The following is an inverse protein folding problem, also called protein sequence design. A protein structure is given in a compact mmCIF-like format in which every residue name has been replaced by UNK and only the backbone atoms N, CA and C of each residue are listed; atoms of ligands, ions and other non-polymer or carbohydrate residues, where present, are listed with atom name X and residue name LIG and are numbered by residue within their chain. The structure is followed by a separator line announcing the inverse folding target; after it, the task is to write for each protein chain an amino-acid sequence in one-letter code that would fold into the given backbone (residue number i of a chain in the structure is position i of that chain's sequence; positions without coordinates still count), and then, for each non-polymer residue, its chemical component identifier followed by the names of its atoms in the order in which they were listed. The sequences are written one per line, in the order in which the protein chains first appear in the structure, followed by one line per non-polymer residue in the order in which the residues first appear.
data_IF_378510889240
#
_entry.id   IF_378510889240
#
_cell.length_a   1.000
_cell.length_b   1.000
_cell.length_c   1.000
_cell.angle_alpha   90.00
_cell.angle_beta   90.00
_cell.angle_gamma   90.00
#
_symmetry.space_group_name_H-M   'P 1'
#
loop_
_entity.id
_entity.type
_entity.pdbx_description
1 polymer ?
#
# COMPACT_ATOMS: atom_id res chain seq x y z
N UNK A 1 18.53 -35.77 69.51
CA UNK A 1 17.05 -35.97 68.96
C UNK A 1 16.75 -34.42 68.50
N UNK A 2 17.11 -34.06 66.98
CA UNK A 2 17.05 -32.38 67.02
C UNK A 2 15.76 -32.71 65.90
N UNK A 3 14.53 -31.77 66.06
CA UNK A 3 13.43 -32.16 65.44
C UNK A 3 13.49 -32.07 64.06
N UNK A 4 12.59 -31.99 62.93
CA UNK A 4 12.93 -31.32 61.66
C UNK A 4 12.06 -30.28 60.95
N UNK A 5 11.70 -29.24 62.27
CA UNK A 5 11.23 -28.26 61.51
C UNK A 5 11.48 -26.69 60.58
N UNK A 6 12.74 -26.90 60.19
CA UNK A 6 13.52 -25.66 60.10
C UNK A 6 13.90 -25.95 58.78
N UNK A 7 14.08 -26.99 57.84
CA UNK A 7 13.87 -26.81 56.84
C UNK A 7 12.98 -26.75 55.51
N UNK A 8 11.83 -26.66 56.22
CA UNK A 8 10.72 -26.26 55.31
C UNK A 8 10.26 -24.93 55.17
N UNK A 9 10.94 -24.14 56.22
CA UNK A 9 10.24 -23.09 56.03
C UNK A 9 11.84 -21.78 55.01
N UNK A 10 13.08 -22.63 55.39
CA UNK A 10 13.97 -21.72 53.92
C UNK A 10 13.73 -22.20 52.54
N UNK A 11 12.69 -23.14 51.94
CA UNK A 11 12.25 -23.37 50.88
C UNK A 11 11.35 -22.97 50.29
N UNK A 12 10.36 -22.47 51.41
CA UNK A 12 8.74 -21.98 51.14
C UNK A 12 9.39 -19.86 50.57
N UNK A 13 10.45 -19.61 51.73
CA UNK A 13 11.29 -18.20 50.84
C UNK A 13 12.02 -18.02 50.01
N UNK A 14 12.19 -19.09 49.24
CA UNK A 14 13.22 -18.83 48.00
C UNK A 14 12.40 -18.87 46.89
N UNK A 15 11.76 -19.52 47.06
CA UNK A 15 10.66 -19.48 45.75
C UNK A 15 9.36 -18.24 45.98
N UNK A 16 9.13 -17.18 46.85
CA UNK A 16 8.02 -16.24 46.77
C UNK A 16 9.31 -15.16 46.34
N UNK A 17 10.53 -15.22 46.45
CA UNK A 17 11.38 -14.35 46.01
C UNK A 17 11.41 -14.06 44.04
N UNK A 18 11.46 -15.46 43.34
CA UNK A 18 11.85 -15.29 42.21
C UNK A 18 10.14 -15.09 41.18
N UNK A 19 8.86 -15.03 41.92
CA UNK A 19 7.78 -14.81 41.59
C UNK A 19 7.58 -13.07 41.25
N UNK A 20 8.10 -12.54 42.22
CA UNK A 20 8.03 -10.86 41.77
C UNK A 20 8.88 -9.97 41.00
N UNK A 21 9.43 -10.55 40.20
CA UNK A 21 10.42 -10.07 39.53
C UNK A 21 9.82 -10.24 37.78
N UNK A 22 8.64 -10.87 37.76
CA UNK A 22 8.45 -10.67 36.64
C UNK A 22 7.03 -10.02 35.92
N UNK A 23 5.95 -9.11 37.05
CA UNK A 23 5.30 -8.58 36.93
C UNK A 23 5.16 -7.09 36.28
N UNK A 24 6.65 -6.31 36.33
CA UNK A 24 6.89 -5.26 36.41
C UNK A 24 7.35 -4.87 35.02
N UNK A 25 6.79 -5.11 33.57
CA UNK A 25 7.48 -4.94 32.21
C UNK A 25 5.92 -4.63 31.59
N UNK A 26 5.24 -3.95 32.08
CA UNK A 26 4.13 -3.21 31.62
C UNK A 26 3.87 -2.29 32.26
N UNK A 27 4.64 -1.35 31.24
CA UNK A 27 4.08 0.05 31.01
C UNK A 27 5.10 0.94 31.40
N UNK A 28 6.28 1.07 30.64
CA UNK A 28 7.32 1.83 30.73
C UNK A 28 6.13 3.19 29.83
N UNK A 29 5.44 3.77 30.11
CA UNK A 29 5.56 5.12 30.02
C UNK A 29 6.72 5.52 29.41
N UNK A 30 6.95 6.10 27.83
CA UNK A 30 8.27 7.20 27.72
C UNK A 30 8.19 8.30 28.74
N UNK A 31 9.44 8.18 29.67
CA UNK A 31 10.00 9.69 29.74
C UNK A 31 9.97 10.64 28.81
N UNK A 32 9.73 11.61 29.30
CA UNK A 32 9.44 12.55 28.34
C UNK A 32 11.02 13.11 28.30
N UNK A 33 11.42 12.70 26.85
CA UNK A 33 12.94 12.97 26.31
C UNK A 33 13.91 11.64 26.40
N UNK A 34 13.24 10.93 26.31
CA UNK A 34 13.76 9.33 25.88
C UNK A 34 13.95 9.01 24.33
N UNK A 35 14.80 8.42 24.04
CA UNK A 35 14.90 8.22 22.46
C UNK A 35 14.28 6.18 22.57
N UNK A 36 13.58 6.31 21.67
CA UNK A 36 12.68 4.72 21.77
C UNK A 36 14.16 3.83 21.43
N UNK A 37 14.00 2.67 21.73
CA UNK A 37 15.40 1.33 21.27
C UNK A 37 15.07 1.53 20.15
N UNK A 38 16.53 1.32 19.57
CA UNK A 38 16.45 0.76 18.15
C UNK A 38 15.18 -0.08 17.75
N UNK A 39 14.57 -0.11 16.56
CA UNK A 39 13.34 -0.99 15.97
C UNK A 39 12.26 -0.96 16.68
N UNK A 40 12.02 0.14 17.71
CA UNK A 40 11.05 0.57 18.59
C UNK A 40 10.28 1.71 17.83
N UNK A 41 8.70 1.16 17.84
CA UNK A 41 7.88 2.20 17.24
C UNK A 41 7.15 2.81 18.10
N UNK A 42 7.01 2.83 18.91
CA UNK A 42 6.70 3.52 20.24
C UNK A 42 6.68 5.12 20.23
N UNK A 43 7.85 5.86 19.19
CA UNK A 43 7.85 7.23 19.23
C UNK A 43 6.52 7.52 18.18
N UNK A 44 5.77 6.62 17.29
CA UNK A 44 5.14 7.44 16.72
C UNK A 44 3.29 6.51 17.43
N UNK A 45 2.82 8.15 17.13
CA UNK A 45 1.55 7.90 18.01
C UNK A 45 0.59 8.08 16.77
N UNK A 46 0.60 8.50 15.70
CA UNK A 46 -0.60 8.53 14.73
C UNK A 46 0.47 8.25 13.63
N UNK A 47 -0.78 6.98 13.53
CA UNK A 47 -0.59 6.04 11.95
C UNK A 47 -1.61 6.62 10.81
N UNK A 48 -1.12 7.18 9.70
CA UNK A 48 -2.22 7.52 8.62
C UNK A 48 -2.00 6.86 7.64
N UNK A 49 -2.78 6.11 7.02
CA UNK A 49 -2.35 5.29 5.77
C UNK A 49 -3.33 5.82 4.34
N UNK A 50 -2.88 5.82 3.58
CA UNK A 50 -3.86 6.38 2.26
C UNK A 50 -3.65 5.45 1.25
N UNK A 51 -4.55 4.80 0.70
CA UNK A 51 -4.46 4.02 -0.63
C UNK A 51 -4.69 4.70 -2.25
N UNK A 52 -4.43 5.03 -2.88
CA UNK A 52 -4.53 5.60 -4.31
C UNK A 52 -5.16 4.34 -5.04
N UNK A 53 -5.41 4.68 -6.32
CA UNK A 53 -5.76 3.62 -7.32
C UNK A 53 -4.94 3.25 -8.80
N UNK A 54 -4.74 1.89 -8.89
CA UNK A 54 -4.09 1.37 -10.40
C UNK A 54 -2.93 1.77 -10.46
N UNK A 55 -1.69 2.05 -9.97
CA UNK A 55 -0.55 2.92 -10.69
C UNK A 55 0.73 1.17 -10.38
N UNK A 56 1.35 1.11 -11.38
CA UNK A 56 2.30 0.00 -11.27
C UNK A 56 3.56 1.17 -10.72
N UNK A 57 5.15 0.63 -10.18
CA UNK A 57 6.14 0.98 -9.59
C UNK A 57 6.84 1.88 -10.94
N UNK A 58 7.09 1.06 -12.09
CA UNK A 58 7.85 1.44 -13.30
C UNK A 58 6.66 2.70 -13.46
N UNK A 59 5.48 2.29 -13.63
CA UNK A 59 4.76 3.78 -14.62
C UNK A 59 5.20 5.09 -14.01
N UNK A 60 5.26 4.81 -12.51
CA UNK A 60 5.89 6.62 -11.69
C UNK A 60 7.26 6.77 -11.19
N UNK A 61 7.80 5.53 -11.20
CA UNK A 61 9.18 5.54 -10.27
C UNK A 61 10.00 4.60 -10.98
N UNK A 62 9.72 4.52 -12.34
CA UNK A 62 10.68 3.79 -13.11
C UNK A 62 11.68 5.09 -13.61
N UNK A 63 11.93 5.89 -13.26
CA UNK A 63 12.68 7.15 -14.07
C UNK A 63 13.44 7.88 -12.45
N UNK A 64 13.19 7.35 -11.48
CA UNK A 64 13.95 8.19 -10.03
C UNK A 64 14.86 8.03 -9.60
N UNK A 65 15.69 7.63 -10.28
CA UNK A 65 17.49 7.32 -10.15
C UNK A 65 18.00 8.63 -11.23
N UNK A 66 17.06 9.27 -11.97
CA UNK A 66 17.47 9.94 -12.66
C UNK A 66 17.49 11.61 -11.91
N UNK A 67 16.12 11.32 -11.04
CA UNK A 67 15.95 12.74 -10.57
C UNK A 67 17.28 12.72 -9.06
N UNK A 68 17.01 11.26 -8.39
CA UNK A 68 18.31 11.23 -7.67
C UNK A 68 19.43 11.66 -7.67
N UNK A 69 20.08 10.75 -9.05
CA UNK A 69 21.57 11.59 -9.90
C UNK A 69 21.82 13.26 -9.89
N UNK A 70 20.64 13.69 -10.08
CA UNK A 70 20.34 15.25 -10.53
C UNK A 70 20.24 15.76 -8.65
N UNK A 71 19.97 14.90 -7.87
CA UNK A 71 20.13 15.65 -6.14
C UNK A 71 21.52 15.13 -5.48
N UNK A 72 22.64 14.52 -6.50
CA UNK A 72 23.81 14.13 -6.13
C UNK A 72 23.44 12.64 -4.92
N UNK A 73 22.41 12.26 -5.14
CA UNK A 73 21.94 10.85 -4.26
C UNK A 73 22.23 9.76 -5.16
N UNK A 74 22.63 8.35 -4.56
CA UNK A 74 23.31 6.80 -5.24
C UNK A 74 21.83 6.91 -6.05
N UNK A 75 22.00 6.18 -7.00
CA UNK A 75 20.88 5.39 -7.82
C UNK A 75 20.45 4.26 -7.61
N UNK A 76 19.89 3.99 -6.17
CA UNK A 76 19.80 2.57 -5.70
C UNK A 76 18.66 1.43 -6.08
N UNK A 77 17.83 2.57 -6.23
CA UNK A 77 16.45 2.07 -6.68
C UNK A 77 16.24 1.24 -7.67
N UNK A 78 15.45 0.03 -7.88
CA UNK A 78 15.22 -0.88 -8.91
C UNK A 78 14.22 -0.16 -9.75
N UNK A 79 15.01 0.81 -10.49
CA UNK A 79 14.00 1.38 -11.92
C UNK A 79 13.58 0.21 -12.78
N UNK A 80 13.23 0.70 -14.26
CA UNK A 80 12.55 0.45 -15.35
C UNK A 80 14.12 0.35 -16.26
N UNK A 81 14.37 -1.51 -16.37
CA UNK A 81 15.99 -1.83 -17.18
C UNK A 81 15.49 -0.80 -18.71
N UNK A 82 16.29 -0.35 -19.14
CA UNK A 82 16.37 -0.18 -20.59
C UNK A 82 16.73 -0.78 -21.75
N UNK A 83 16.42 -2.02 -21.54
CA UNK A 83 16.02 -3.08 -22.28
C UNK A 83 14.47 -3.35 -22.11
N UNK A 84 14.01 -2.90 -20.96
CA UNK A 84 12.00 -3.36 -20.93
C UNK A 84 11.69 -3.32 -21.97
N UNK A 85 11.15 -4.38 -22.29
CA UNK A 85 9.69 -4.45 -23.53
C UNK A 85 8.24 -4.65 -23.79
N UNK A 86 7.54 -4.82 -24.24
CA UNK A 86 6.34 -5.61 -24.54
C UNK A 86 6.26 -5.91 -26.26
N UNK A 87 5.47 -7.13 -26.06
CA UNK A 87 5.12 -7.28 -27.48
C UNK A 87 3.79 -6.54 -27.60
N UNK A 88 3.41 -6.40 -29.13
CA UNK A 88 2.39 -5.64 -29.13
C UNK A 88 0.95 -6.87 -28.96
N UNK A 89 -0.08 -6.40 -28.79
CA UNK A 89 -1.54 -7.13 -28.76
C UNK A 89 -1.34 -8.37 -30.42
N UNK A 90 -1.01 -7.77 -31.95
CA UNK A 90 -1.43 -8.32 -33.10
C UNK A 90 0.32 -8.67 -33.80
N UNK A 91 1.32 -8.78 -32.39
CA UNK A 91 2.97 -9.31 -32.47
C UNK A 91 3.71 -8.42 -33.36
N UNK A 92 3.02 -7.30 -34.18
CA UNK A 92 4.07 -6.53 -35.19
C UNK A 92 4.88 -5.69 -34.74
N UNK A 93 4.55 -5.37 -33.01
CA UNK A 93 5.67 -4.38 -32.92
C UNK A 93 6.14 -4.73 -31.57
N UNK A 94 7.28 -4.50 -31.45
CA UNK A 94 7.87 -4.49 -30.06
C UNK A 94 7.57 -2.79 -29.18
N UNK A 95 6.84 -2.78 -28.16
CA UNK A 95 7.07 -1.59 -27.11
C UNK A 95 7.98 -1.40 -26.44
N UNK A 96 8.63 0.07 -26.21
CA UNK A 96 9.76 0.01 -25.08
C UNK A 96 9.23 1.22 -24.64
N UNK A 97 9.62 1.24 -23.22
CA UNK A 97 9.14 2.68 -22.06
C UNK A 97 9.52 3.93 -22.52
N UNK A 98 8.31 4.62 -22.71
CA UNK A 98 7.77 6.50 -23.60
C UNK A 98 7.77 7.24 -22.44
N UNK A 99 8.17 8.63 -22.72
CA UNK A 99 7.44 9.27 -21.58
C UNK A 99 6.33 9.56 -22.33
N UNK A 100 5.15 9.62 -21.36
CA UNK A 100 3.32 10.06 -21.30
C UNK A 100 3.46 11.29 -21.44
N UNK A 101 2.88 12.13 -22.71
CA UNK A 101 2.44 13.27 -22.47
C UNK A 101 1.31 13.66 -21.96
N UNK A 102 0.49 13.11 -22.31
CA UNK A 102 -1.09 12.98 -21.87
C UNK A 102 -1.11 12.68 -19.91
N UNK A 103 -1.74 13.04 -19.40
CA UNK A 103 -1.77 12.85 -17.81
C UNK A 103 -3.03 12.03 -17.77
N UNK A 104 -4.07 11.52 -18.54
CA UNK A 104 -4.80 10.59 -18.57
C UNK A 104 -4.64 9.45 -19.37
N UNK A 105 -4.73 8.24 -18.89
CA UNK A 105 -4.06 7.17 -19.30
C UNK A 105 -6.13 6.80 -19.84
N UNK A 106 -5.82 5.98 -20.71
CA UNK A 106 -6.97 4.98 -21.24
C UNK A 106 -6.95 4.10 -20.36
N UNK A 107 -8.71 3.59 -19.36
CA UNK A 107 -8.88 2.68 -18.47
C UNK A 107 -8.07 1.16 -19.46
N UNK A 108 -7.38 0.29 -17.83
CA UNK A 108 -6.75 -0.84 -18.57
C UNK A 108 -7.70 -1.90 -17.75
N UNK A 109 -8.00 -3.12 -17.84
CA UNK A 109 -8.10 -4.25 -17.28
C UNK A 109 -6.83 -4.57 -16.28
N UNK A 110 -7.67 -4.85 -14.75
CA UNK A 110 -6.45 -5.69 -14.00
C UNK A 110 -7.15 -7.02 -13.44
N UNK A 111 -8.05 -6.92 -13.40
CA UNK A 111 -8.42 -8.37 -13.08
C UNK A 111 -7.77 -9.21 -13.39
N UNK A 112 -8.50 -10.49 -12.13
CA UNK A 112 -8.20 -11.91 -12.42
C UNK A 112 -7.65 -12.52 -13.43
N UNK A 113 -7.96 -12.89 -14.32
CA UNK A 113 -7.62 -13.32 -15.65
C UNK A 113 -6.57 -12.30 -16.31
N UNK A 114 -6.66 -11.09 -16.55
CA UNK A 114 -5.82 -10.07 -17.30
C UNK A 114 -4.63 -9.93 -16.27
N UNK A 115 -4.29 -10.65 -14.91
CA UNK A 115 -3.02 -10.21 -14.07
C UNK A 115 -2.27 -11.56 -13.94
N UNK A 116 -2.89 -12.65 -14.33
CA UNK A 116 -2.50 -13.66 -14.98
C UNK A 116 -1.93 -13.95 -15.97
N UNK A 117 -2.44 -13.31 -17.02
CA UNK A 117 -1.71 -12.80 -18.27
C UNK A 117 -0.80 -12.30 -18.52
N UNK A 118 -0.87 -11.05 -17.74
CA UNK A 118 0.33 -10.28 -17.56
C UNK A 118 1.69 -10.96 -16.90
N UNK A 119 1.45 -11.72 -15.94
CA UNK A 119 2.37 -12.66 -15.40
C UNK A 119 3.13 -13.52 -16.18
N UNK A 120 2.79 -13.84 -16.85
CA UNK A 120 2.98 -15.13 -17.91
C UNK A 120 1.92 -15.35 -19.30
N UNK A 121 2.22 -15.18 -20.24
CA UNK A 121 0.84 -14.66 -21.58
C UNK A 121 1.02 -16.17 -21.79
N UNK A 122 1.68 -17.28 -22.41
CA UNK A 122 1.78 -18.07 -22.84
C UNK A 122 1.17 -19.31 -21.92
N UNK A 123 1.51 -18.85 -20.32
CA UNK A 123 0.59 -20.22 -19.47
C UNK A 123 0.70 -19.26 -18.33
N UNK A 124 -0.26 -19.12 -18.02
CA UNK A 124 -1.23 -18.02 -16.80
C UNK A 124 -0.93 -18.80 -15.34
N UNK A 125 -0.99 -20.41 -15.44
CA UNK A 125 -0.71 -21.08 -14.32
C UNK A 125 0.62 -20.81 -13.91
N UNK A 126 2.04 -20.68 -14.47
CA UNK A 126 2.92 -21.26 -14.30
C UNK A 126 3.74 -20.71 -13.07
N UNK A 127 4.89 -21.40 -12.55
CA UNK A 127 5.45 -20.98 -11.51
C UNK A 127 6.44 -19.69 -11.82
N UNK A 128 6.53 -19.60 -13.77
CA UNK A 128 7.81 -18.74 -13.69
C UNK A 128 7.15 -17.60 -14.22
N UNK A 129 7.94 -16.41 -13.68
CA UNK A 129 6.80 -15.20 -14.36
C UNK A 129 7.59 -14.76 -15.89
N UNK A 130 6.64 -14.46 -16.46
CA UNK A 130 7.45 -13.71 -17.75
C UNK A 130 7.26 -12.13 -18.02
N UNK A 131 6.52 -11.89 -17.44
CA UNK A 131 6.14 -10.34 -17.44
C UNK A 131 5.71 -9.72 -19.12
N UNK A 132 4.89 -10.76 -19.51
CA UNK A 132 5.17 -10.74 -21.24
C UNK A 132 3.84 -10.40 -21.56
N UNK A 133 2.42 -10.51 -20.46
CA UNK A 133 1.06 -10.41 -21.06
C UNK A 133 0.73 -8.88 -21.13
N UNK A 134 1.34 -7.69 -20.39
CA UNK A 134 0.79 -6.50 -20.07
C UNK A 134 0.08 -5.82 -21.30
N UNK A 135 0.94 -5.51 -22.54
CA UNK A 135 0.49 -4.91 -24.07
C UNK A 135 -1.18 -6.24 -24.59
N UNK A 136 -0.90 -7.08 -24.13
CA UNK A 136 -1.85 -8.02 -24.71
C UNK A 136 -2.86 -8.20 -23.50
N UNK A 137 -3.17 -7.94 -22.66
CA UNK A 137 -4.44 -7.65 -21.81
C UNK A 137 -5.11 -6.11 -22.19
N UNK A 138 -3.94 -5.26 -21.81
CA UNK A 138 -4.55 -3.92 -22.44
C UNK A 138 -5.24 -3.70 -23.94
N UNK A 139 -4.13 -4.05 -25.03
CA UNK A 139 -4.83 -3.92 -26.48
C UNK A 139 -6.07 -5.26 -26.17
N UNK A 140 -6.33 -6.10 -25.85
CA UNK A 140 -7.47 -7.08 -25.59
C UNK A 140 -8.57 -5.97 -25.06
N UNK A 141 -8.37 -5.48 -23.96
CA UNK A 141 -9.10 -4.87 -23.60
C UNK A 141 -9.74 -3.36 -23.92
N UNK A 142 -9.37 -2.72 -24.80
CA UNK A 142 -9.22 -1.88 -25.38
C UNK A 142 -10.09 -1.95 -26.90
N UNK A 143 -9.85 -3.38 -27.44
CA UNK A 143 -10.66 -4.11 -28.73
C UNK A 143 -12.13 -4.71 -28.25
N UNK A 144 -12.42 -5.04 -26.80
CA UNK A 144 -13.35 -5.08 -26.33
C UNK A 144 -14.54 -4.15 -25.70
N UNK A 145 -13.85 -3.16 -25.26
CA UNK A 145 -14.53 -2.20 -25.21
C UNK A 145 -15.50 -1.37 -25.95
N UNK A 146 -16.48 -0.48 -25.42
CA UNK A 146 -18.09 -0.23 -26.31
C UNK A 146 -18.10 1.37 -26.24
N UNK A 147 -17.84 1.61 -27.06
CA UNK A 147 -16.67 1.84 -28.42
C UNK A 147 -15.52 1.31 -27.91
N UNK A 148 -14.58 0.69 -28.54
CA UNK A 148 -13.45 0.52 -28.94
C UNK A 148 -12.39 1.54 -28.36
N UNK A 149 -11.51 1.31 -27.62
CA UNK A 149 -10.81 2.33 -27.27
C UNK A 149 -9.57 2.28 -28.43
N UNK A 150 -8.86 4.01 -28.39
CA UNK A 150 -7.90 3.69 -29.06
C UNK A 150 -6.43 2.55 -28.81
N UNK A 151 -5.83 2.59 -27.98
CA UNK A 151 -4.84 1.68 -27.89
C UNK A 151 -5.43 0.23 -28.01
N UNK A 152 -5.57 -0.22 -29.22
CA UNK A 152 -6.29 -1.17 -29.33
C UNK A 152 -4.61 -2.57 -29.37
N UNK A 153 -3.53 -1.77 -29.24
CA UNK A 153 -2.27 -2.71 -29.28
C UNK A 153 -1.74 -2.61 -28.25
N UNK A 154 -2.41 -2.25 -26.92
CA UNK A 154 -1.48 -1.95 -25.67
C UNK A 154 -0.35 -1.48 -25.19
N UNK A 155 0.20 -0.35 -26.56
CA UNK A 155 1.08 0.52 -26.33
C UNK A 155 1.66 1.40 -24.73
N UNK A 156 0.09 1.54 -24.42
CA UNK A 156 0.33 2.46 -23.23
C UNK A 156 1.04 2.10 -22.15
N UNK A 157 0.83 0.73 -22.05
CA UNK A 157 1.48 0.19 -20.72
C UNK A 157 2.66 -0.05 -20.37
N UNK A 158 3.36 0.75 -21.81
CA UNK A 158 4.97 0.92 -21.52
C UNK A 158 5.24 2.48 -21.13
N UNK A 159 4.28 3.21 -21.19
CA UNK A 159 4.22 4.79 -20.95
C UNK A 159 4.67 4.71 -19.17
N UNK A 160 5.72 5.78 -18.98
CA UNK A 160 5.86 6.27 -17.81
C UNK A 160 5.46 7.47 -17.41
N UNK A 161 5.66 8.35 -15.91
CA UNK A 161 5.95 9.69 -15.71
C UNK A 161 6.73 10.05 -15.30
N UNK A 162 7.73 11.16 -14.86
CA UNK A 162 8.88 11.52 -14.44
C UNK A 162 9.01 12.60 -13.47
N UNK A 163 9.59 13.12 -12.66
CA UNK A 163 9.89 14.14 -11.96
C UNK A 163 9.05 15.65 -12.61
N UNK A 164 8.85 15.75 -13.91
CA UNK A 164 8.68 17.07 -14.73
C UNK A 164 6.36 16.80 -14.44
N UNK A 165 6.35 15.54 -14.50
CA UNK A 165 4.96 15.60 -14.36
C UNK A 165 4.30 15.33 -12.86
N UNK A 166 5.21 14.56 -12.13
CA UNK A 166 5.29 14.49 -10.81
C UNK A 166 5.76 15.05 -9.69
N UNK A 167 6.08 16.52 -9.78
CA UNK A 167 7.67 16.66 -8.69
C UNK A 167 7.11 16.67 -7.48
N UNK A 168 6.02 16.51 -6.95
CA UNK A 168 5.96 16.53 -5.22
C UNK A 168 5.94 15.52 -5.29
N UNK A 169 5.79 13.98 -5.72
CA UNK A 169 6.25 12.39 -6.03
C UNK A 169 7.67 11.90 -5.81
N UNK A 170 8.73 12.33 -6.93
CA UNK A 170 9.94 12.19 -7.06
C UNK A 170 10.44 13.41 -5.83
N UNK A 171 9.95 14.17 -5.26
CA UNK A 171 11.00 14.82 -4.25
C UNK A 171 10.54 14.18 -2.91
N UNK A 172 9.07 13.79 -2.47
CA UNK A 172 8.94 13.12 -1.21
C UNK A 172 9.46 11.70 -1.24
N UNK A 173 9.62 10.79 -2.85
CA UNK A 173 10.25 9.60 -2.62
C UNK A 173 11.78 9.33 -2.41
N UNK A 174 11.95 10.69 -2.70
CA UNK A 174 13.76 10.99 -2.45
C UNK A 174 14.03 11.84 -0.74
N UNK A 175 13.40 12.80 -0.54
CA UNK A 175 13.39 13.38 0.87
C UNK A 175 13.07 12.11 1.84
N UNK A 176 11.98 11.33 1.77
CA UNK A 176 11.74 10.75 3.18
C UNK A 176 12.47 9.17 2.28
N UNK A 177 11.39 8.19 3.11
CA UNK A 177 11.95 7.13 2.98
C UNK A 177 10.67 6.00 2.09
N UNK A 178 10.84 5.03 0.91
CA UNK A 178 10.63 4.21 -0.01
C UNK A 178 11.09 2.86 0.52
N UNK A 179 10.21 2.26 -0.49
CA UNK A 179 10.30 0.95 -1.05
C UNK A 179 10.32 0.92 -2.64
N UNK A 180 11.33 -0.06 -2.94
CA UNK A 180 11.26 -0.25 -4.65
C UNK A 180 10.93 -2.42 -4.37
N UNK A 181 10.45 -2.87 -3.36
CA UNK A 181 9.87 -4.31 -3.16
C UNK A 181 8.65 -4.20 -2.74
N UNK A 182 7.98 -2.92 -2.57
CA UNK A 182 6.85 -2.85 -2.44
C UNK A 182 5.25 -3.38 -3.30
N UNK A 183 4.72 -4.44 -3.06
CA UNK A 183 3.75 -5.08 -4.15
C UNK A 183 2.12 -4.87 -3.25
N UNK A 184 1.35 -5.34 -4.18
CA UNK A 184 -0.10 -4.97 -4.21
C UNK A 184 -0.08 -6.67 -3.29
N UNK A 185 -1.37 -7.06 -2.52
CA UNK A 185 -1.51 -8.47 -1.64
C UNK A 185 -1.60 -9.57 -2.78
N UNK A 186 -2.58 -9.26 -3.87
CA UNK A 186 -2.68 -10.49 -4.84
C UNK A 186 -3.05 -10.03 -6.21
N UNK A 187 -2.77 -10.62 -7.20
CA UNK A 187 -3.21 -10.62 -8.46
C UNK A 187 -4.66 -10.55 -9.04
N UNK A 188 -4.68 -9.45 -8.69
CA UNK A 188 -6.40 -9.22 -8.92
C UNK A 188 -6.96 -7.57 -9.00
N UNK A 189 -7.80 -6.91 -9.10
CA UNK A 189 -8.40 -5.69 -9.19
C UNK A 189 -8.74 -5.34 -7.43
N UNK A 190 -8.85 -3.75 -7.87
CA UNK A 190 -9.16 -2.85 -6.67
C UNK A 190 -10.01 -3.75 -5.40
N UNK A 191 -11.17 -4.58 -5.69
CA UNK A 191 -11.92 -4.61 -4.38
C UNK A 191 -11.01 -5.57 -3.62
N UNK A 192 -10.80 -6.53 -4.21
CA UNK A 192 -9.78 -8.38 -3.59
C UNK A 192 -8.59 -6.71 -2.72
N UNK A 193 -7.89 -6.08 -3.53
CA UNK A 193 -6.55 -5.74 -2.77
C UNK A 193 -6.85 -4.77 -1.78
N UNK A 194 -8.06 -4.22 -2.01
CA UNK A 194 -8.61 -2.86 -0.90
C UNK A 194 -8.92 -3.56 0.42
N UNK A 195 -9.71 -4.86 0.46
CA UNK A 195 -10.26 -5.80 1.66
C UNK A 195 -8.72 -6.41 2.31
N UNK A 196 -7.67 -6.99 1.83
CA UNK A 196 -6.29 -6.94 1.92
C UNK A 196 -6.15 -5.23 3.01
N UNK A 197 -6.08 -4.53 2.77
CA UNK A 197 -5.52 -3.14 3.14
C UNK A 197 -6.29 -2.77 4.82
N UNK A 198 -7.99 -3.92 4.67
CA UNK A 198 -8.14 -3.74 6.08
C UNK A 198 -8.51 -4.78 6.95
N UNK A 199 -8.36 -6.16 6.21
CA UNK A 199 -8.37 -7.54 6.99
C UNK A 199 -7.74 -8.12 6.75
N UNK A 200 -6.33 -7.86 5.88
CA UNK A 200 -5.24 -8.80 5.33
C UNK A 200 -5.85 -10.15 4.81
N UNK A 201 -7.10 -10.04 4.23
CA UNK A 201 -7.55 -11.47 3.17
C UNK A 201 -8.63 -10.99 2.60
N UNK A 202 -8.72 -11.06 1.30
CA UNK A 202 -10.15 -10.97 0.17
C UNK A 202 -11.39 -11.94 0.80
N UNK A 203 -10.89 -12.91 1.91
CA UNK A 203 -11.45 -14.36 2.15
C UNK A 203 -12.63 -14.97 0.90
N UNK A 204 -11.59 -15.02 -0.15
CA UNK A 204 -11.27 -15.87 -1.38
C UNK A 204 -12.34 -14.89 -2.49
N UNK A 205 -12.55 -13.26 -2.17
CA UNK A 205 -12.97 -12.62 -3.61
C UNK A 205 -11.81 -12.14 -4.04
N UNK A 206 -11.95 -12.48 -5.55
CA UNK A 206 -11.27 -12.19 -6.20
C UNK A 206 -11.16 -10.83 -7.67
N UNK A 207 -12.93 -10.71 -7.42
CA UNK A 207 -13.71 -9.78 -8.19
C UNK A 207 -14.45 -8.76 -7.39
N UNK A 208 -15.60 -8.52 -7.83
CA UNK A 208 -17.02 -8.17 -7.54
C UNK A 208 -17.18 -8.73 -6.04
N UNK A 209 -16.92 -8.06 -4.83
CA UNK A 209 -18.12 -8.57 -3.67
C UNK A 209 -19.46 -8.38 -3.76
N UNK A 210 -20.24 -9.76 -2.98
CA UNK A 210 -21.77 -9.66 -3.17
C UNK A 210 -22.53 -9.48 -2.12
N UNK A 211 -21.77 -9.92 -0.85
CA UNK A 211 -21.71 -9.89 0.38
C UNK A 211 -20.60 -9.39 1.49
N UNK A 212 -21.53 -8.60 2.68
CA UNK A 212 -20.68 -8.22 3.36
C UNK A 212 -20.03 -9.69 4.16
N UNK A 213 -19.01 -9.68 5.01
CA UNK A 213 -18.18 -10.48 4.93
C UNK A 213 -18.27 -10.18 6.98
N UNK A 214 -18.25 -11.19 7.52
CA UNK A 214 -18.49 -11.19 8.81
C UNK A 214 -17.48 -11.75 9.30
N UNK A 215 -16.31 -10.96 9.54
CA UNK A 215 -14.94 -11.31 9.70
C UNK A 215 -14.07 -9.74 10.09
N UNK A 216 -13.18 -10.12 11.18
CA UNK A 216 -12.26 -9.29 11.60
C UNK A 216 -11.50 -8.52 10.89
N UNK A 217 -11.57 -6.54 11.31
CA UNK A 217 -10.73 -5.67 10.05
C UNK A 217 -10.21 -5.46 11.56
N UNK A 218 -8.86 -4.45 10.94
CA UNK A 218 -8.07 -3.96 12.03
C UNK A 218 -8.33 -2.93 12.72
N UNK A 219 -9.61 -2.69 12.37
CA UNK A 219 -10.74 -1.69 12.92
C UNK A 219 -11.37 -2.27 14.02
N UNK A 220 -11.96 -3.27 13.83
CA UNK A 220 -12.35 -4.17 15.06
C UNK A 220 -11.51 -4.44 16.39
N UNK A 221 -10.28 -4.73 16.15
CA UNK A 221 -9.51 -4.85 16.83
C UNK A 221 -8.16 -3.88 17.51
N UNK A 222 -8.53 -2.77 16.67
CA UNK A 222 -7.95 -1.24 17.40
C UNK A 222 -9.69 -0.95 18.07
N UNK A 223 -10.96 -1.38 18.14
CA UNK A 223 -11.98 -0.85 18.86
C UNK A 223 -11.64 -1.74 19.87
N UNK A 224 -11.26 -3.27 20.16
CA UNK A 224 -11.18 -3.96 21.25
C UNK A 224 -10.34 -3.28 22.51
N UNK A 225 -9.38 -2.97 21.67
CA UNK A 225 -7.95 -2.68 22.29
C UNK A 225 -7.95 -1.01 22.66
N UNK A 226 -9.08 -0.55 22.11
CA UNK A 226 -9.50 1.11 23.25
C UNK A 226 -8.60 2.18 22.54
N UNK A 227 -7.66 1.59 21.20
CA UNK A 227 -7.02 3.00 20.59
C UNK A 227 -7.81 3.39 19.64
N UNK A 228 -7.67 4.88 19.28
CA UNK A 228 -8.34 6.12 18.62
C UNK A 228 -8.36 5.34 17.66
N UNK A 229 -9.24 5.37 16.11
CA UNK A 229 -9.35 5.02 14.98
C UNK A 229 -10.43 6.26 14.24
N UNK A 230 -10.20 6.39 12.87
CA UNK A 230 -11.05 7.05 11.87
C UNK A 230 -10.51 6.41 10.76
N UNK A 231 -11.84 6.44 9.73
CA UNK A 231 -11.49 6.28 8.06
C UNK A 231 -11.94 7.47 7.72
N UNK A 232 -11.12 8.50 6.73
CA UNK A 232 -11.79 9.58 6.02
C UNK A 232 -12.13 9.00 5.10
N UNK A 233 -13.39 9.34 4.53
CA UNK A 233 -13.89 9.06 3.38
C UNK A 233 -14.31 9.82 2.61
N UNK A 234 -13.60 10.74 1.36
CA UNK A 234 -13.65 11.35 0.04
C UNK A 234 -15.45 11.50 -0.21
N UNK A 235 -15.66 10.04 -0.73
CA UNK A 235 -16.63 9.94 -1.50
C UNK A 235 -18.07 9.15 -0.41
N UNK A 236 -18.04 9.68 0.30
CA UNK A 236 -18.87 9.64 1.80
C UNK A 236 -20.47 9.58 1.52
N UNK A 237 -20.90 8.64 1.77
CA UNK A 237 -20.40 7.25 2.94
C UNK A 237 -20.27 6.07 1.84
N UNK A 238 -20.03 6.21 0.67
CA UNK A 238 -19.66 4.94 -0.29
C UNK A 238 -18.45 4.46 -0.83
N UNK A 239 -17.03 5.11 -0.31
CA UNK A 239 -16.30 4.89 -0.93
C UNK A 239 -15.09 4.88 -0.14
N UNK A 240 -15.49 3.42 0.84
CA UNK A 240 -14.50 2.69 1.48
C UNK A 240 -14.93 1.11 0.97
N UNK A 241 -13.34 0.79 1.71
CA UNK A 241 -13.12 -0.66 1.72
C UNK A 241 -14.20 -1.76 2.57
N UNK A 242 -14.71 -0.68 3.72
CA UNK A 242 -15.36 -1.37 5.11
C UNK A 242 -16.78 -1.41 4.40
N UNK A 243 -17.25 -1.21 3.85
CA UNK A 243 -18.85 -1.22 3.53
C UNK A 243 -18.70 -3.09 2.69
N UNK A 244 -17.78 -3.59 2.34
CA UNK A 244 -17.66 -4.65 2.18
C UNK A 244 -17.49 -6.02 3.65
N UNK A 245 -17.56 -4.76 4.71
CA UNK A 245 -17.63 -5.57 6.16
C UNK A 245 -19.26 -5.27 6.72
N UNK A 246 -19.44 -6.26 7.45
CA UNK A 246 -20.35 -6.09 8.68
C UNK A 246 -20.77 -5.16 9.20
N UNK A 247 -19.48 -4.65 10.31
CA UNK A 247 -19.04 -3.68 11.07
C UNK A 247 -19.05 -2.14 10.49
N UNK A 248 -19.38 -2.26 9.07
CA UNK A 248 -19.48 -1.31 8.73
C UNK A 248 -20.27 0.15 9.06
N UNK A 249 -21.79 -0.50 9.12
CA UNK A 249 -22.99 0.30 9.64
C UNK A 249 -23.29 0.53 10.80
N UNK A 250 -21.95 -0.18 11.69
CA UNK A 250 -21.63 -0.18 13.03
C UNK A 250 -21.11 1.48 13.69
N UNK A 251 -20.12 1.64 12.57
CA UNK A 251 -19.08 2.84 12.58
C UNK A 251 -19.45 4.16 11.79
N UNK A 252 -20.63 4.06 10.91
CA UNK A 252 -20.76 5.02 10.03
C UNK A 252 -21.02 6.54 10.66
N UNK A 253 -21.00 7.29 10.45
CA UNK A 253 -20.88 8.69 10.69
C UNK A 253 -20.19 9.10 12.49
N UNK A 254 -19.81 7.94 12.79
CA UNK A 254 -18.79 8.00 14.25
C UNK A 254 -16.97 8.07 14.22
N UNK A 255 -16.89 6.79 13.27
CA UNK A 255 -15.54 6.67 12.73
C UNK A 255 -15.60 6.31 11.53
N UNK A 256 -15.94 6.23 10.78
CA UNK A 256 -16.31 6.57 9.49
C UNK A 256 -16.63 7.79 8.66
N UNK A 257 -16.21 8.52 8.28
CA UNK A 257 -16.58 10.22 8.70
C UNK A 257 -16.26 10.99 7.09
N UNK A 258 -16.80 11.95 6.71
CA UNK A 258 -16.31 13.06 5.76
C UNK A 258 -14.81 12.93 5.54
N UNK A 259 -14.01 13.28 4.44
CA UNK A 259 -12.41 13.82 4.77
C UNK A 259 -12.19 14.99 5.00
N UNK A 260 -13.63 15.72 5.43
CA UNK A 260 -13.52 17.26 5.66
C UNK A 260 -13.20 16.85 7.34
N UNK A 261 -13.74 15.83 7.88
CA UNK A 261 -13.10 15.47 9.29
C UNK A 261 -11.48 15.88 9.83
N UNK A 262 -10.88 15.10 8.44
CA UNK A 262 -9.02 15.06 8.58
C UNK A 262 -8.86 15.98 9.07
N UNK A 263 -8.82 17.23 8.37
CA UNK A 263 -8.34 18.73 8.42
C UNK A 263 -8.99 19.16 9.88
N UNK A 264 -10.21 18.64 10.30
CA UNK A 264 -11.11 19.43 11.40
C UNK A 264 -9.83 18.69 12.39
N UNK A 265 -9.84 17.56 12.95
CA UNK A 265 -8.60 17.00 13.71
C UNK A 265 -7.35 17.50 13.78
N UNK A 266 -6.95 17.66 12.42
CA UNK A 266 -6.01 18.21 12.06
C UNK A 266 -5.60 19.36 12.85
N UNK A 267 -6.45 20.64 12.72
CA UNK A 267 -6.45 22.01 13.03
C UNK A 267 -6.99 21.93 14.72
N UNK A 268 -7.54 20.68 15.19
CA UNK A 268 -7.90 20.79 17.20
C UNK A 268 -7.40 20.08 17.61
N UNK A 269 -5.90 19.60 16.69
CA UNK A 269 -4.98 18.31 17.37
C UNK A 269 -5.57 17.03 17.85
N UNK A 270 -6.61 16.61 17.44
CA UNK A 270 -7.29 15.53 17.56
C UNK A 270 -7.37 14.68 16.70
N UNK A 271 -6.62 14.11 16.23
CA UNK A 271 -6.04 13.33 15.26
C UNK A 271 -6.55 11.98 15.69
N UNK A 272 -6.92 10.74 15.59
CA UNK A 272 -6.51 9.76 16.24
C UNK A 272 -5.40 8.61 15.73
N UNK A 273 -5.03 7.81 16.86
CA UNK A 273 -3.89 7.27 16.90
C UNK A 273 -4.02 6.39 15.36
N UNK A 274 -5.23 5.99 14.73
CA UNK A 274 -5.10 5.26 13.56
C UNK A 274 -5.79 5.86 12.91
N UNK A 275 -5.63 6.08 11.33
CA UNK A 275 -6.09 6.94 10.03
C UNK A 275 -6.19 6.44 8.77
N UNK A 276 -7.17 5.58 8.06
CA UNK A 276 -7.11 5.48 7.02
C UNK A 276 -7.72 6.29 6.07
N UNK A 277 -7.18 6.98 4.98
CA UNK A 277 -7.82 7.93 4.15
C UNK A 277 -8.12 7.23 2.87
N UNK A 278 -9.54 6.85 2.58
CA UNK A 278 -9.81 6.48 1.38
C UNK A 278 -9.81 7.52 -0.20
N UNK A 279 -9.81 6.75 -1.26
CA UNK A 279 -9.38 7.46 -2.51
C UNK A 279 -10.88 8.59 -3.18
N UNK A 280 -10.48 9.50 -3.80
CA UNK A 280 -11.40 10.04 -4.20
C UNK A 280 -11.83 9.90 -5.89
N UNK A 281 -12.70 9.08 -5.69
CA UNK A 281 -12.84 8.72 -7.28
C UNK A 281 -14.23 9.42 -8.06
N UNK A 282 -15.19 10.11 -7.20
CA UNK A 282 -16.14 11.03 -7.68
C UNK A 282 -15.72 12.27 -8.58
N UNK A 283 -14.82 12.86 -7.81
CA UNK A 283 -13.48 13.76 -7.91
C UNK A 283 -12.30 13.40 -9.03
N UNK A 284 -12.08 12.62 -9.49
CA UNK A 284 -11.19 11.97 -10.36
C UNK A 284 -10.07 12.83 -9.38
N UNK A 285 -9.50 11.72 -8.94
CA UNK A 285 -8.44 12.57 -7.88
C UNK A 285 -7.69 11.13 -6.88
N UNK A 286 -8.23 10.36 -7.78
CA UNK A 286 -7.88 8.73 -7.38
C UNK A 286 -6.72 8.27 -8.25
N UNK A 287 -6.27 9.00 -8.98
CA UNK A 287 -5.35 8.40 -10.04
C UNK A 287 -5.69 7.57 -10.89
N UNK A 288 -6.57 6.43 -10.61
CA UNK A 288 -6.96 5.65 -11.70
C UNK A 288 -6.82 6.05 -12.93
N UNK A 289 -6.63 4.73 -13.62
CA UNK A 289 -6.73 5.19 -15.50
C UNK A 289 -8.15 5.24 -16.17
N UNK A 290 -8.15 6.43 -16.55
CA UNK A 290 -9.31 6.71 -16.98
C UNK A 290 -9.23 8.22 -17.85
N UNK A 291 -10.08 8.52 -18.74
CA UNK A 291 -9.97 9.54 -20.05
C UNK A 291 -9.99 10.99 -19.22
N UNK A 292 -10.76 11.12 -18.11
CA UNK A 292 -11.06 12.15 -17.70
C UNK A 292 -10.01 12.07 -16.14
N UNK A 293 -9.42 11.13 -15.56
CA UNK A 293 -8.75 11.27 -14.24
C UNK A 293 -7.16 11.74 -14.90
N UNK A 294 -7.08 12.99 -14.38
CA UNK A 294 -5.37 13.73 -14.53
C UNK A 294 -4.92 13.34 -13.29
N UNK A 295 -3.82 12.65 -13.27
CA UNK A 295 -2.90 12.66 -12.23
C UNK A 295 -2.02 13.79 -11.85
N UNK A 296 -1.94 14.50 -12.26
CA UNK A 296 -1.65 16.08 -11.72
C UNK A 296 -2.34 16.32 -10.64
N UNK A 297 -3.60 16.50 -10.79
CA UNK A 297 -5.26 16.60 -10.22
C UNK A 297 -4.97 15.54 -8.87
N UNK A 298 -4.85 14.21 -9.03
CA UNK A 298 -4.62 13.42 -7.69
C UNK A 298 -3.65 13.84 -7.24
N UNK A 299 -2.10 13.54 -7.59
CA UNK A 299 -1.00 14.18 -6.67
C UNK A 299 -0.98 15.12 -5.88
N UNK A 300 -2.01 16.45 -6.25
CA UNK A 300 -2.06 17.65 -5.56
C UNK A 300 -2.97 17.28 -4.80
N UNK A 301 -3.75 16.46 -4.67
CA UNK A 301 -4.42 16.45 -4.02
C UNK A 301 -4.01 15.77 -2.57
N UNK A 302 -3.25 14.29 -2.81
CA UNK A 302 -2.52 13.82 -1.94
C UNK A 302 -1.41 14.51 -1.28
N UNK A 303 -0.68 15.58 -1.94
CA UNK A 303 -0.01 16.58 -1.38
C UNK A 303 -0.53 17.70 -0.39
N UNK A 304 -2.04 17.95 -0.49
CA UNK A 304 -2.41 18.46 0.20
C UNK A 304 -3.24 18.01 1.62
N UNK A 305 -3.32 16.60 1.60
CA UNK A 305 -3.48 15.69 2.63
C UNK A 305 -1.60 15.59 3.34
N UNK A 306 -0.63 15.38 2.73
CA UNK A 306 0.14 15.05 3.91
C UNK A 306 0.59 16.24 3.80
N UNK A 307 1.11 17.40 3.10
CA UNK A 307 1.28 18.91 3.66
C UNK A 307 0.32 19.35 4.82
N UNK A 308 -0.76 19.15 5.09
CA UNK A 308 -1.43 19.63 6.14
C UNK A 308 -1.28 18.63 7.34
N UNK A 309 -0.83 17.57 7.36
CA UNK A 309 0.01 16.64 8.24
C UNK A 309 0.93 17.36 8.70
N UNK A 310 1.76 17.37 8.07
CA UNK A 310 3.10 17.86 8.18
C UNK A 310 3.44 19.53 9.29
N UNK A 311 2.07 20.49 8.49
CA UNK A 311 2.18 21.89 9.45
C UNK A 311 1.29 21.86 10.79
N UNK A 312 0.52 20.18 10.78
CA UNK A 312 0.06 19.94 12.35
C UNK A 312 0.61 19.71 13.64
N UNK A 313 0.09 19.66 14.61
CA UNK A 313 0.54 19.14 16.11
C UNK A 313 1.15 18.03 16.17
N UNK A 314 -0.35 17.24 15.29
CA UNK A 314 0.45 15.74 15.23
C UNK A 314 1.79 15.50 14.55
N UNK A 315 2.11 16.13 13.82
CA UNK A 315 3.47 16.21 12.72
C UNK A 315 4.67 15.42 13.43
N UNK A 316 4.68 15.85 14.63
CA UNK A 316 6.17 15.33 15.86
C UNK A 316 6.29 14.03 16.03
N UNK A 317 5.29 13.18 15.99
CA UNK A 317 5.16 12.05 16.22
C UNK A 317 4.49 11.08 15.06
N UNK A 318 4.12 11.70 13.99
CA UNK A 318 3.10 10.93 13.15
C UNK A 318 3.99 10.02 12.03
N UNK A 319 3.34 9.01 11.34
CA UNK A 319 3.75 8.62 10.06
C UNK A 319 2.67 8.69 9.11
N UNK A 320 3.31 9.04 7.76
CA UNK A 320 2.28 8.65 6.90
C UNK A 320 2.24 8.14 5.84
N UNK A 321 1.61 6.55 5.62
CA UNK A 321 2.57 6.04 4.34
C UNK A 321 0.94 5.79 2.90
N UNK A 322 1.75 6.02 2.44
CA UNK A 322 0.93 6.43 0.66
C UNK A 322 0.81 5.03 -0.08
N UNK A 323 -0.01 4.24 -0.70
CA UNK A 323 0.30 3.40 -1.48
C UNK A 323 -0.53 3.28 -2.23
N UNK A 324 -1.24 2.95 -3.59
CA UNK A 324 -1.80 2.07 -3.92
C UNK A 324 -2.71 0.78 -4.00
N UNK A 325 -3.47 0.29 -4.31
CA UNK A 325 -4.06 -1.03 -4.45
C UNK A 325 -3.83 -1.99 -4.90
N UNK A 326 -3.46 -1.93 -6.35
CA UNK A 326 -3.23 -2.43 -7.93
C UNK A 326 -2.75 -1.79 -8.73
N UNK A 327 -1.87 -2.73 -9.55
CA UNK A 327 -0.72 -1.72 -10.39
C UNK A 327 -1.59 -1.34 -11.92
N UNK A 328 -3.23 -1.34 -11.82
CA UNK A 328 -3.77 -1.04 -12.78
C UNK A 328 -3.58 -1.32 -14.74
N UNK A 329 -2.94 -2.46 -14.20
CA UNK A 329 -2.87 -3.68 -16.15
C UNK A 329 -1.25 -2.64 -16.51
N UNK A 330 -0.80 -1.90 -15.99
CA UNK A 330 0.21 -1.06 -16.58
C UNK A 330 1.86 -1.54 -16.22
N UNK A 331 2.48 -1.97 -16.92
CA UNK A 331 3.84 -2.40 -16.80
C UNK A 331 4.55 -2.15 -15.18
N UNK A 332 5.27 -3.56 -14.92
CA UNK A 332 6.07 -3.63 -14.25
C UNK A 332 7.35 -4.55 -14.34
N UNK A 333 8.49 -4.57 -14.23
CA UNK A 333 9.46 -5.67 -14.67
C UNK A 333 9.99 -6.29 -13.36
N UNK A 334 9.46 -5.82 -12.33
CA UNK A 334 9.70 -6.73 -11.40
C UNK A 334 8.35 -7.66 -10.88
N UNK A 335 8.73 -9.47 -11.06
CA UNK A 335 7.47 -10.20 -10.70
C UNK A 335 7.23 -9.91 -9.19
N UNK A 336 5.85 -10.28 -9.22
CA UNK A 336 5.32 -10.39 -7.80
C UNK A 336 5.97 -11.99 -7.49
N UNK A 337 5.80 -11.67 -5.81
CA UNK A 337 6.94 -12.98 -4.92
C UNK A 337 6.14 -13.85 -4.41
N UNK A 338 6.45 -14.91 -4.29
CA UNK A 338 5.98 -16.02 -3.62
C UNK A 338 5.87 -15.97 -2.04
N UNK A 339 4.62 -15.74 -1.38
CA UNK A 339 4.20 -15.25 0.05
C UNK A 339 3.31 -16.41 0.33
N UNK A 340 2.89 -16.00 1.44
CA UNK A 340 1.53 -17.12 2.53
C UNK A 340 0.06 -17.15 2.14
N UNK A 341 -0.61 -17.97 1.70
CA UNK A 341 -1.92 -17.73 1.69
C UNK A 341 -2.63 -17.04 3.21
N UNK A 342 -3.27 -16.17 3.10
CA UNK A 342 -3.55 -15.15 4.23
C UNK A 342 -4.82 -16.32 5.48
N UNK A 343 -5.69 -17.01 4.64
CA UNK A 343 -6.09 -17.72 5.56
C UNK A 343 -6.57 -19.30 5.27
N UNK A 344 -6.45 -19.88 3.79
CA UNK A 344 -6.52 -21.00 3.57
C UNK A 344 -7.84 -21.46 2.31
N UNK A 345 -8.54 -19.65 2.67
CA UNK A 345 -9.70 -19.95 1.54
C UNK A 345 -9.40 -19.72 0.16
N UNK A 346 -9.37 -20.60 -0.83
CA UNK A 346 -9.12 -20.66 -2.08
C UNK A 346 -10.02 -19.80 -2.96
N UNK A 347 -9.20 -18.85 -4.08
CA UNK A 347 -10.07 -17.88 -5.03
C UNK A 347 -11.69 -18.58 -5.06
N UNK A 348 -13.04 -17.44 -5.28
CA UNK A 348 -13.87 -17.58 -5.51
C UNK A 348 -14.19 -17.74 -7.10
N UNK A 349 -13.91 -18.20 -8.29
CA UNK A 349 -14.10 -17.63 -9.58
C UNK A 349 -15.02 -17.78 -10.08
N UNK A 350 -14.78 -17.81 -11.02
CA UNK A 350 -16.08 -17.44 -12.42
C UNK A 350 -15.75 -18.54 -13.25
N UNK A 351 -16.90 -18.88 -14.19
CA UNK A 351 -16.71 -20.25 -15.02
C UNK A 351 -15.73 -20.26 -15.92
N UNK A 352 -15.17 -19.25 -16.41
CA UNK A 352 -13.82 -18.50 -17.46
C UNK A 352 -13.13 -18.08 -17.01
N UNK A 353 -12.55 -17.98 -15.48
CA UNK A 353 -11.59 -17.81 -14.97
C UNK A 353 -9.81 -18.21 -15.08
N UNK A 354 -9.10 -17.93 -15.09
CA UNK A 354 -7.83 -18.69 -14.88
C UNK A 354 -8.14 -19.50 -13.78
N UNK A 355 -7.72 -20.54 -13.57
CA UNK A 355 -7.50 -21.71 -12.38
C UNK A 355 -9.18 -22.55 -12.32
N UNK A 356 -10.00 -21.86 -12.83
CA UNK A 356 -11.44 -22.85 -13.03
C UNK A 356 -11.24 -24.30 -13.61
N UNK A 357 -10.47 -24.66 -14.57
CA UNK A 357 -10.38 -25.70 -15.18
C UNK A 357 -9.05 -26.74 -15.74
N UNK A 358 -7.72 -25.44 -14.52
CA UNK A 358 -6.51 -25.76 -15.12
C UNK A 358 -5.88 -25.33 -13.63
N UNK A 359 -4.66 -25.63 -13.05
CA UNK A 359 -4.22 -26.03 -11.79
C UNK A 359 -3.23 -25.44 -11.78
N UNK A 360 -2.21 -24.60 -11.13
CA UNK A 360 -0.73 -24.21 -10.41
C UNK A 360 -0.63 -23.45 -9.85
N UNK A 361 1.09 -22.72 -9.67
CA UNK A 361 1.37 -22.07 -8.33
C UNK A 361 0.32 -21.01 -7.97
N UNK A 362 0.06 -20.64 -9.15
CA UNK A 362 -0.94 -19.01 -8.97
C UNK A 362 -2.26 -18.69 -8.95
N UNK A 363 -2.58 -20.22 -8.76
CA UNK A 363 -3.84 -20.68 -8.36
C UNK A 363 -4.66 -20.49 -7.39
N UNK A 364 -4.15 -19.87 -6.73
CA UNK A 364 -4.20 -19.35 -4.54
C UNK A 364 -3.65 -17.99 -4.62
N UNK A 365 -4.08 -18.01 -2.91
CA UNK A 365 -3.10 -16.82 -2.22
C UNK A 365 -2.05 -16.42 -2.02
N UNK A 366 -0.83 -17.39 -2.65
CA UNK A 366 0.33 -17.45 -2.25
C UNK A 366 1.20 -16.76 -3.25
N UNK A 367 1.26 -15.96 -3.72
CA UNK A 367 1.60 -15.39 -4.50
C UNK A 367 1.05 -13.62 -4.78
N UNK A 368 1.69 -12.85 -4.63
CA UNK A 368 1.85 -11.28 -4.56
C UNK A 368 0.73 -10.88 -5.57
N UNK A 369 0.32 -9.65 -5.92
CA UNK A 369 0.16 -8.58 -7.22
C UNK A 369 1.50 -8.19 -7.26
N UNK A 370 1.42 -6.96 -8.41
CA UNK A 370 2.19 -6.81 -9.35
C UNK A 370 2.92 -5.44 -8.16
N UNK A 371 4.23 -5.13 -8.12
CA UNK A 371 4.93 -3.71 -7.28
C UNK A 371 4.30 -2.51 -7.72
N UNK A 372 4.41 -1.86 -6.36
CA UNK A 372 3.35 -0.41 -6.09
C UNK A 372 4.17 0.89 -5.61
N UNK A 373 3.92 1.61 -6.41
CA UNK A 373 4.67 3.15 -5.84
C UNK A 373 4.19 3.36 -3.59
N UNK A 374 5.25 3.81 -3.58
CA UNK A 374 4.95 3.65 -1.93
C UNK A 374 5.91 5.07 -1.38
N UNK A 375 5.44 5.74 -0.25
CA UNK A 375 5.99 6.26 0.43
C UNK A 375 5.76 6.45 1.93
N UNK A 376 7.06 6.72 2.99
CA UNK A 376 7.06 6.59 4.35
C UNK A 376 7.19 7.89 4.46
N UNK A 377 6.69 8.67 4.61
CA UNK A 377 6.34 10.39 5.33
C UNK A 377 6.78 10.09 6.89
N UNK A 378 7.52 10.36 7.58
CA UNK A 378 7.46 11.27 8.94
C UNK A 378 8.58 11.76 9.48
N UNK A 379 8.74 12.39 10.49
CA UNK A 379 9.84 13.52 11.19
C UNK A 379 11.01 12.16 11.68
N UNK A 380 10.84 10.92 11.72
CA UNK A 380 11.41 9.70 12.12
C UNK A 380 12.13 8.71 10.50
N UNK A 381 11.22 9.32 9.39
CA UNK A 381 11.75 8.73 8.56
C UNK A 381 13.79 8.74 7.87
N UNK A 382 13.94 7.86 7.54
CA UNK A 382 15.87 8.03 7.32
C UNK A 382 15.50 8.54 6.18
N UNK A 383 16.31 9.85 6.08
CA UNK A 383 16.28 10.46 4.72
C UNK A 383 16.91 9.77 3.91
N UNK A 384 16.39 10.01 2.46
CA UNK A 384 17.51 9.26 1.04
C UNK A 384 16.77 8.02 1.20
N UNK A 385 16.46 7.10 1.97
CA UNK A 385 16.35 5.80 2.10
C UNK A 385 15.51 5.16 1.37
N UNK A 386 15.51 3.70 0.46
CA UNK A 386 15.47 2.95 -0.29
C UNK A 386 15.23 1.52 0.00
N UNK A 387 14.22 0.88 0.62
CA UNK A 387 13.83 -0.13 1.30
C UNK A 387 14.54 -1.24 0.29
N UNK A 388 14.71 -2.37 -0.07
CA UNK A 388 14.69 -3.44 -1.21
C UNK A 388 13.87 -5.14 -0.42
N UNK A 389 13.62 -4.97 0.59
CA UNK A 389 13.20 -5.99 1.35
C UNK A 389 11.40 -6.22 1.13
N UNK A 390 10.86 -7.52 0.28
CA UNK A 390 9.93 -8.01 -0.21
C UNK A 390 8.70 -8.06 0.72
N UNK A 391 7.57 -6.85 0.69
CA UNK A 391 6.34 -7.15 1.23
C UNK A 391 5.35 -6.92 0.46
N UNK A 392 4.29 -6.93 1.05
CA UNK A 392 2.60 -6.24 0.44
C UNK A 392 1.98 -5.15 1.42
N UNK A 393 1.32 -4.86 0.85
CA UNK A 393 0.55 -3.92 1.33
C UNK A 393 -0.09 -3.88 2.90
N UNK A 394 0.04 -5.23 3.59
CA UNK A 394 -0.47 -5.99 4.73
C UNK A 394 0.81 -5.58 5.55
N UNK A 395 1.87 -4.79 5.06
CA UNK A 395 3.31 -4.36 6.27
C UNK A 395 2.69 -3.57 6.83
N UNK A 396 1.71 -2.54 6.12
CA UNK A 396 1.00 -1.02 7.74
C UNK A 396 0.33 -2.04 9.05
N UNK A 397 -0.78 -3.02 8.28
CA UNK A 397 -1.57 -3.50 9.27
C UNK A 397 -0.71 -4.29 10.14
N UNK A 398 0.42 -4.98 9.86
CA UNK A 398 1.37 -6.09 10.86
C UNK A 398 2.11 -4.64 11.50
N UNK A 399 2.35 -3.13 11.14
CA UNK A 399 3.43 -2.29 11.64
C UNK A 399 2.62 -1.89 12.58
N UNK A 400 1.26 -1.69 12.46
CA UNK A 400 -0.23 -0.96 13.10
C UNK A 400 -0.16 -2.01 14.76
N UNK A 401 -0.41 -3.23 14.32
CA UNK A 401 -0.32 -4.51 15.24
C UNK A 401 0.63 -4.35 16.49
N UNK A 402 2.51 -4.31 15.93
CA UNK A 402 3.44 -4.31 16.91
C UNK A 402 3.40 -3.08 17.13
N UNK A 403 2.71 -1.98 16.91
CA UNK A 403 2.79 -0.61 17.68
C UNK A 403 1.78 -0.80 18.72
N UNK A 404 0.80 -1.21 18.75
CA UNK A 404 -0.70 -1.48 19.75
C UNK A 404 0.00 -2.32 20.07
N UNK A 405 0.75 -3.32 20.44
CA UNK A 405 0.66 -4.76 20.79
C UNK A 405 -0.34 -6.08 20.53
N UNK A 406 -1.01 -5.64 18.81
CA UNK A 406 -2.24 -6.87 18.81
C UNK A 406 -2.16 -7.69 18.29
N UNK A 407 -2.65 -8.78 17.86
CA UNK A 407 -2.35 -10.30 16.94
C UNK A 407 -2.43 -9.91 15.60
N UNK A 408 -1.86 -10.37 14.96
CA UNK A 408 -2.21 -10.20 13.78
C UNK A 408 -3.26 -11.03 13.16
N UNK A 409 -4.01 -10.51 12.21
CA UNK A 409 -5.46 -11.03 11.47
C UNK A 409 -5.39 -12.14 10.87
N UNK A 410 -4.50 -12.57 10.05
CA UNK A 410 -4.22 -13.90 9.06
C UNK A 410 -2.53 -14.13 9.33
N UNK A 411 -2.64 -15.39 8.82
CA UNK A 411 -0.93 -15.70 8.32
C UNK A 411 -0.61 -14.64 7.15
N UNK A 412 -0.91 -13.68 6.39
CA UNK A 412 -0.76 -12.79 5.46
C UNK A 412 0.34 -11.87 6.32
N UNK A 413 -0.70 -10.60 7.18
CA UNK A 413 0.39 -9.69 7.95
C UNK A 413 1.24 -10.28 8.70
N UNK A 414 0.77 -11.03 9.36
CA UNK A 414 2.09 -12.50 10.12
C UNK A 414 3.34 -12.47 9.59
N UNK A 415 3.01 -12.41 8.63
CA UNK A 415 4.29 -12.91 7.82
C UNK A 415 5.42 -12.00 7.10
N UNK A 416 4.75 -10.63 7.04
CA UNK A 416 5.28 -9.61 7.15
C UNK A 416 6.13 -9.03 7.94
N UNK A 417 7.50 -8.31 7.02
CA UNK A 417 8.43 -8.10 7.71
C UNK A 417 8.19 -6.79 8.69
N UNK A 418 8.70 -6.12 10.02
CA UNK A 418 8.16 -5.54 11.11
C UNK A 418 9.00 -3.89 10.36
N UNK A 419 8.39 -3.26 9.54
CA UNK A 419 8.61 -2.28 8.89
C UNK A 419 9.42 -0.89 9.36
N UNK A 420 9.73 -1.40 11.03
CA UNK A 420 10.48 -0.16 11.50
C UNK A 420 11.93 0.47 10.98
N UNK A 421 12.06 -0.47 10.06
CA UNK A 421 13.71 0.00 9.64
C UNK A 421 13.55 1.10 8.61
N UNK A 422 12.79 1.61 8.47
CA UNK A 422 12.32 3.11 7.79
C UNK A 422 12.16 3.74 8.52
N UNK A 423 12.78 3.72 9.88
CA UNK A 423 12.69 5.07 10.99
C UNK A 423 14.20 4.87 11.52
N UNK A 424 14.48 6.06 12.24
CA UNK A 424 15.40 6.27 13.01
C UNK A 424 14.81 7.36 14.07
N UNK A 425 15.29 6.88 15.29
CA UNK A 425 14.17 7.47 16.37
C UNK A 425 15.32 8.22 17.15
N UNK A 426 16.60 7.67 16.86
CA UNK A 426 17.94 8.69 17.90
C UNK A 426 17.87 10.10 17.29
N UNK A 427 17.47 10.68 15.76
CA UNK A 427 17.13 11.66 15.17
C UNK A 427 15.36 12.05 14.83
N UNK A 428 15.54 13.35 14.42
CA UNK A 428 14.34 14.00 13.57
C UNK A 428 15.14 14.38 12.63
N UNK A 429 15.73 13.47 11.52
CA UNK A 429 16.08 14.03 10.41
C UNK A 429 15.28 14.94 9.54
N UNK A 430 13.72 14.83 9.22
CA UNK A 430 12.75 14.98 8.96
C UNK A 430 11.39 15.84 9.57
N UNK A 431 11.60 16.39 10.58
CA UNK A 431 11.05 16.95 11.60
C UNK A 431 10.88 18.76 11.06
N UNK A 432 11.56 19.51 10.04
CA UNK A 432 11.61 20.38 9.34
C UNK A 432 12.22 20.52 8.30
N UNK A 433 11.40 19.33 7.40
CA UNK A 433 11.56 18.63 5.56
C UNK A 433 11.70 20.01 5.19
N UNK A 434 12.80 19.86 4.01
CA UNK A 434 12.70 21.32 3.15
C UNK A 434 11.39 21.54 2.16
N UNK A 435 11.17 22.42 1.93
CA UNK A 435 9.63 22.73 1.30
C UNK A 435 9.67 22.10 0.14
N UNK A 436 8.73 20.99 -0.06
CA UNK A 436 8.38 20.60 -1.23
C UNK A 436 7.90 21.32 -2.22
N UNK A 437 8.20 21.27 -4.26
CA UNK A 437 8.12 21.76 -5.16
C UNK A 437 6.59 21.91 -5.14
N UNK A 438 6.01 23.02 -6.05
CA UNK A 438 4.77 22.92 -6.21
C UNK A 438 4.55 22.16 -7.22
N UNK A 439 3.20 21.01 -6.78
CA UNK A 439 2.75 20.06 -7.63
C UNK A 439 1.60 20.99 -8.45
N UNK A 440 1.87 20.80 -10.08
CA UNK A 440 1.00 21.02 -11.10
C UNK A 440 -0.88 20.31 -10.33
N UNK A 441 -1.75 21.14 -11.00
CA UNK A 441 -3.36 20.51 -10.97
C UNK A 441 -3.70 20.41 -11.84
N UNK A 442 -3.58 20.22 -12.84
CA UNK A 442 -3.40 19.85 -14.58
C UNK A 442 -2.80 20.22 -15.34
N UNK A 443 -3.25 18.84 -16.08
CA UNK A 443 -2.01 18.72 -17.66
C UNK A 443 -2.93 18.85 -18.61
N UNK A 444 -1.72 18.11 -20.29
CA UNK A 444 -3.20 17.55 -20.86
C UNK A 444 -3.38 16.18 -20.66
N UNK A 445 -5.09 16.29 -20.63
CA UNK A 445 -5.38 15.17 -20.11
C UNK A 445 -6.72 14.62 -21.76
N UNK A 446 -5.72 13.65 -22.50
CA UNK A 446 -6.32 13.24 -23.25
C UNK A 446 -5.77 11.56 -23.75
N UNK A 447 -7.16 10.90 -24.42
CA UNK A 447 -6.77 9.50 -25.12
C UNK A 447 -7.38 9.09 -26.02
N UNK A 448 -7.24 10.28 -26.95
CA UNK A 448 -7.60 9.90 -28.47
C UNK A 448 -6.66 9.95 -29.19
N UNK A 449 -5.55 9.90 -28.82
CA UNK A 449 -4.10 9.69 -29.62
C UNK A 449 -3.05 9.08 -28.35
N UNK A 450 -2.34 8.27 -29.06
CA UNK A 450 -1.07 7.95 -27.96
C UNK A 450 0.52 8.79 -28.44
N UNK A 451 1.35 8.98 -27.22
CA UNK A 451 2.68 9.80 -27.20
C UNK A 451 3.02 9.92 -28.15
#
# INVERSE_FOLDING_TARGET
MLSPSNERMRIVLRVLSLGLAAILGGCQGLVPGSTPPPGSTVGINHIVYMMQENRSFDHYFGQLNNYRQSKGLSPDVNVTPANASQLSYDHSTTFTPFHMHSKCVEDLSSYWNESHNDWNHANHTSATPMMDGFANSAGGDSRNSNPPGVDINGQRVMGYYDDTDLPYYYFMATQFAMSDAWFSPVMTNTPANRMYAVAATSHGVVNKQTTQLNIPTIFDELEKANISWKVYVPDFPNGTALKGFTAYSLFLNTKIVPIAQYFTDLNNGTLPQVSLIERESLGGKDEHPGPSVDIQKGAAYVKNIIDSLMASSAWKDSVFFLTYDEAGGLYDHVPPFKTVSPDGIPPILGLNDTCTTTTGPTCDFVYTGFRLPNLVVSPFSKPHYVDHTNMDTTAVLRFIEIRFGLSALTARDAAQPNISFFFDFTGKSNMNPPTPPAQPTVGPCYVTSLP
#
